data_IF_319161217383
#
_entry.id   IF_319161217383
#
_cell.length_a   1.000
_cell.length_b   1.000
_cell.length_c   1.000
_cell.angle_alpha   90.00
_cell.angle_beta   90.00
_cell.angle_gamma   90.00
#
_symmetry.space_group_name_H-M   'P 1'
#
loop_
_entity.id
_entity.type
_entity.pdbx_description
1 polymer ?
#
# COMPACT_ATOMS: atom_id res chain seq x y z
N UNK A 1 9.30 -36.25 -7.16
CA UNK A 1 8.19 -36.47 -6.01
C UNK A 1 8.43 -34.93 -5.56
N UNK A 2 7.30 -34.35 -5.21
CA UNK A 2 6.98 -32.71 -5.31
C UNK A 2 7.15 -32.83 -4.21
N UNK A 3 8.23 -32.51 -2.92
CA UNK A 3 7.31 -31.92 -1.70
C UNK A 3 6.53 -30.66 -1.90
N UNK A 4 5.64 -31.17 -0.48
CA UNK A 4 4.59 -29.76 -0.42
C UNK A 4 4.96 -29.09 0.58
N UNK A 5 5.28 -27.79 -0.26
CA UNK A 5 5.26 -26.54 0.60
C UNK A 5 4.49 -26.52 1.70
N UNK A 6 5.01 -26.70 2.81
CA UNK A 6 3.74 -26.36 4.39
C UNK A 6 3.87 -24.66 4.10
N UNK A 7 2.65 -23.80 3.54
CA UNK A 7 2.44 -22.65 4.31
C UNK A 7 1.86 -22.59 5.92
N UNK A 8 2.90 -22.45 6.49
CA UNK A 8 2.49 -22.09 8.16
C UNK A 8 1.63 -20.98 8.47
N UNK A 9 0.51 -21.11 8.58
CA UNK A 9 0.00 -19.94 8.94
C UNK A 9 0.18 -19.54 10.69
N UNK A 10 0.58 -18.69 10.61
CA UNK A 10 1.10 -17.98 12.31
C UNK A 10 -0.01 -16.71 12.22
N UNK A 11 -0.73 -16.43 12.78
CA UNK A 11 -1.68 -15.66 13.10
C UNK A 11 -1.11 -14.17 13.93
N UNK A 12 0.33 -14.58 14.87
CA UNK A 12 1.03 -13.37 14.77
C UNK A 12 2.36 -12.72 14.05
N UNK A 13 2.29 -13.51 12.73
CA UNK A 13 3.46 -13.03 12.50
C UNK A 13 2.55 -12.16 11.17
N UNK A 14 3.38 -10.97 10.88
CA UNK A 14 3.09 -9.99 10.43
C UNK A 14 2.10 -9.88 8.71
N UNK A 15 2.13 -11.41 8.43
CA UNK A 15 1.86 -11.96 7.34
C UNK A 15 0.60 -11.47 6.79
N UNK A 16 -0.73 -11.88 7.67
CA UNK A 16 -1.47 -11.56 7.48
C UNK A 16 -2.29 -10.27 6.96
N UNK A 17 -2.93 -10.03 5.89
CA UNK A 17 -3.34 -8.56 4.95
C UNK A 17 -4.01 -7.95 5.31
N UNK A 18 -4.95 -8.68 6.23
CA UNK A 18 -6.14 -8.61 6.66
C UNK A 18 -6.14 -7.65 8.41
N UNK A 19 -4.46 -8.25 8.82
CA UNK A 19 -4.32 -7.45 9.88
C UNK A 19 -3.63 -6.02 10.28
N UNK A 20 -2.70 -5.83 8.63
CA UNK A 20 -2.41 -4.64 8.76
C UNK A 20 -2.97 -3.95 8.27
N UNK A 21 -4.01 -3.71 7.68
CA UNK A 21 -4.93 -2.70 6.94
C UNK A 21 -6.16 -2.37 8.68
N UNK A 22 -5.75 -3.12 9.28
CA UNK A 22 -6.89 -2.68 10.42
C UNK A 22 -6.75 -1.79 11.07
N UNK A 23 -4.98 -1.61 11.24
CA UNK A 23 -4.35 -0.78 11.81
C UNK A 23 -3.75 0.90 11.33
N UNK A 24 -4.45 0.63 10.44
CA UNK A 24 -3.88 2.36 9.21
C UNK A 24 -4.77 3.02 9.64
N UNK A 25 -4.62 4.56 9.94
CA UNK A 25 -5.08 5.42 10.38
C UNK A 25 -5.95 5.88 9.47
N UNK A 26 -7.30 6.00 9.01
CA UNK A 26 -8.30 6.99 8.21
C UNK A 26 -8.83 6.09 7.27
N UNK A 27 -8.11 4.52 7.24
CA UNK A 27 -8.61 3.33 6.02
C UNK A 27 -10.36 3.44 6.73
N UNK A 28 -10.82 3.75 5.24
CA UNK A 28 -12.57 3.38 5.49
C UNK A 28 -13.33 1.98 5.64
N UNK A 29 -13.81 1.69 6.75
CA UNK A 29 -14.30 0.25 7.31
C UNK A 29 -15.24 -0.42 5.82
N UNK A 30 -15.64 0.10 5.09
CA UNK A 30 -16.16 -0.18 3.91
C UNK A 30 -15.08 -1.11 2.99
N UNK A 31 -14.41 -0.50 3.14
CA UNK A 31 -12.97 -0.91 2.40
C UNK A 31 -12.66 -2.49 2.99
N UNK A 32 -11.75 -1.94 4.50
CA UNK A 32 -11.40 -3.16 5.08
C UNK A 32 -12.26 -4.25 5.18
N UNK A 33 -13.51 -4.12 5.03
CA UNK A 33 -14.53 -5.27 5.08
C UNK A 33 -14.47 -5.65 3.62
N UNK A 34 -14.51 -5.11 2.94
CA UNK A 34 -14.35 -5.72 1.65
C UNK A 34 -13.61 -6.65 1.18
N UNK A 35 -12.35 -6.14 1.65
CA UNK A 35 -10.91 -6.68 1.59
C UNK A 35 -11.09 -7.75 2.19
N UNK A 36 -11.70 -7.87 3.70
CA UNK A 36 -11.67 -9.03 4.84
C UNK A 36 -12.61 -9.94 3.51
N UNK A 37 -13.46 -9.93 3.30
CA UNK A 37 -14.61 -10.91 2.60
C UNK A 37 -13.67 -11.60 1.24
N UNK A 38 -12.79 -10.61 0.33
CA UNK A 38 -12.23 -11.19 -0.80
C UNK A 38 -11.27 -12.02 -0.37
N UNK A 39 -10.63 -11.66 0.94
CA UNK A 39 -9.56 -12.41 1.34
C UNK A 39 -10.19 -14.17 1.23
N UNK A 40 -11.14 -13.99 2.50
CA UNK A 40 -11.83 -15.14 2.38
C UNK A 40 -12.20 -15.98 1.47
N UNK A 41 -13.06 -15.97 0.73
CA UNK A 41 -13.79 -16.65 -0.27
C UNK A 41 -11.84 -16.80 -1.60
N UNK A 42 -10.99 -16.04 -1.60
CA UNK A 42 -9.80 -16.31 -2.46
C UNK A 42 -9.12 -17.63 -1.37
N UNK A 43 -9.22 -17.54 -0.30
CA UNK A 43 -8.54 -18.49 0.57
C UNK A 43 -9.70 -19.68 0.42
N UNK A 44 -11.07 -20.04 0.30
CA UNK A 44 -11.64 -20.36 -0.05
C UNK A 44 -11.61 -21.29 -1.60
N UNK A 45 -10.81 -20.95 -2.34
CA UNK A 45 -10.33 -21.40 -3.73
C UNK A 45 -11.71 -20.97 -4.81
N UNK A 46 -12.41 -20.10 -4.29
CA UNK A 46 -13.85 -19.51 -4.93
C UNK A 46 -13.40 -18.86 -6.09
N UNK A 47 -12.93 -18.78 -7.28
CA UNK A 47 -12.57 -18.10 -8.18
C UNK A 47 -13.30 -17.02 -8.59
N UNK A 48 -14.62 -17.38 -9.09
CA UNK A 48 -15.64 -16.60 -9.42
C UNK A 48 -16.58 -15.43 -8.25
N UNK A 49 -16.59 -16.14 -6.82
CA UNK A 49 -16.68 -15.02 -5.69
C UNK A 49 -15.36 -14.19 -5.19
N UNK A 50 -13.78 -14.56 -5.69
CA UNK A 50 -13.27 -13.64 -5.82
C UNK A 50 -12.75 -12.76 -6.73
N UNK A 51 -13.02 -13.06 -8.19
CA UNK A 51 -13.35 -11.76 -8.91
C UNK A 51 -14.25 -10.35 -8.65
N UNK A 52 -15.33 -11.37 -8.46
CA UNK A 52 -16.49 -10.26 -8.01
C UNK A 52 -16.11 -9.62 -6.93
N UNK A 53 -15.54 -10.13 -5.52
CA UNK A 53 -14.48 -9.44 -4.25
C UNK A 53 -13.91 -8.57 -4.74
N UNK A 54 -12.97 -8.90 -5.74
CA UNK A 54 -11.90 -7.98 -5.85
C UNK A 54 -12.19 -6.87 -7.06
N UNK A 55 -12.94 -6.78 -7.64
CA UNK A 55 -13.77 -6.01 -8.36
C UNK A 55 -14.29 -4.73 -7.32
N UNK A 56 -15.00 -5.28 -6.56
CA UNK A 56 -15.65 -4.31 -5.12
C UNK A 56 -14.62 -3.70 -4.58
N UNK A 57 -13.34 -4.73 -4.21
CA UNK A 57 -12.31 -3.49 -3.45
C UNK A 57 -11.96 -2.52 -4.40
N UNK A 58 -11.64 -2.82 -5.50
CA UNK A 58 -11.10 -1.88 -6.68
C UNK A 58 -12.11 -0.40 -6.58
N UNK A 59 -13.56 -0.75 -6.73
CA UNK A 59 -14.35 0.28 -6.37
C UNK A 59 -14.42 1.00 -5.50
N UNK A 60 -14.17 0.37 -4.06
CA UNK A 60 -14.10 0.67 -3.19
C UNK A 60 -13.17 1.90 -2.60
N UNK A 61 -11.81 1.52 -2.61
CA UNK A 61 -10.29 2.01 -2.92
C UNK A 61 -10.65 3.43 -4.08
N UNK A 62 -11.32 2.95 -5.12
CA UNK A 62 -11.42 4.32 -5.83
C UNK A 62 -12.50 5.25 -5.53
N UNK A 63 -13.39 4.91 -4.85
CA UNK A 63 -14.26 5.50 -4.19
C UNK A 63 -14.22 6.36 -2.99
N UNK A 64 -13.23 6.03 -2.47
CA UNK A 64 -12.37 6.30 -1.18
C UNK A 64 -11.91 7.96 -1.46
N UNK A 65 -10.95 7.91 -2.87
CA UNK A 65 -9.99 9.33 -3.49
C UNK A 65 -11.25 9.69 -4.37
N UNK A 66 -12.07 9.19 -5.32
CA UNK A 66 -12.75 10.02 -6.00
C UNK A 66 -13.96 10.77 -5.74
N UNK A 67 -15.05 9.80 -4.21
CA UNK A 67 -15.99 10.10 -3.79
C UNK A 67 -17.26 9.96 -5.21
N UNK A 68 -18.04 10.75 -5.15
CA UNK A 68 -19.26 10.96 -6.07
C UNK A 68 -18.89 11.09 -7.31
N UNK A 69 -17.82 11.62 -7.91
CA UNK A 69 -17.19 11.53 -9.49
C UNK A 69 -16.91 10.22 -9.86
N UNK A 70 -16.79 9.05 -9.26
CA UNK A 70 -16.77 7.59 -9.68
C UNK A 70 -17.83 7.52 -10.15
N UNK A 71 -19.21 7.73 -9.73
CA UNK A 71 -20.11 7.37 -9.75
C UNK A 71 -20.82 7.62 -11.62
N UNK A 72 -20.94 6.53 -12.09
CA UNK A 72 -20.92 5.96 -13.34
C UNK A 72 -20.38 5.95 -14.28
N UNK A 73 -18.80 6.25 -13.72
CA UNK A 73 -17.56 5.79 -14.89
C UNK A 73 -17.43 4.77 -14.72
N UNK A 74 -16.63 4.07 -15.71
CA UNK A 74 -16.22 2.64 -15.96
C UNK A 74 -14.56 2.82 -14.89
N UNK A 75 -14.21 1.51 -14.73
CA UNK A 75 -12.94 0.77 -13.81
C UNK A 75 -11.79 1.77 -14.74
N UNK A 76 -12.04 1.87 -15.96
CA UNK A 76 -10.09 2.53 -16.72
C UNK A 76 -10.52 3.98 -16.33
N UNK A 77 -11.52 5.15 -17.06
CA UNK A 77 -11.90 5.98 -16.86
C UNK A 77 -11.48 6.46 -14.63
N UNK A 78 -12.07 5.80 -13.93
CA UNK A 78 -11.56 6.01 -12.80
C UNK A 78 -10.16 5.89 -12.39
N UNK A 79 -9.58 4.70 -12.76
CA UNK A 79 -8.39 5.15 -12.54
C UNK A 79 -7.48 5.75 -13.60
N UNK A 80 -7.62 6.79 -14.19
CA UNK A 80 -7.08 7.86 -15.05
C UNK A 80 -7.33 8.90 -14.33
N UNK A 81 -8.58 9.17 -13.94
CA UNK A 81 -9.19 10.55 -13.01
C UNK A 81 -8.18 10.39 -11.44
N UNK A 82 -7.62 9.06 -11.37
CA UNK A 82 -7.34 9.10 -9.80
C UNK A 82 -6.38 10.06 -9.44
N UNK A 83 -4.89 10.27 -10.45
CA UNK A 83 -4.03 11.29 -9.97
C UNK A 83 -4.50 12.55 -9.47
N UNK A 84 -5.55 12.86 -10.18
CA UNK A 84 -6.27 14.40 -10.11
C UNK A 84 -6.43 14.19 -8.63
N UNK A 85 -6.74 13.14 -8.07
CA UNK A 85 -7.43 13.55 -6.35
C UNK A 85 -6.93 12.78 -5.51
N UNK A 86 -5.45 12.24 -5.69
CA UNK A 86 -4.61 12.02 -4.80
C UNK A 86 -2.93 12.63 -5.04
N UNK A 87 -2.51 13.15 -3.79
CA UNK A 87 -1.32 13.47 -3.97
C UNK A 87 -0.29 12.43 -3.73
N UNK A 88 0.19 11.88 -4.45
CA UNK A 88 1.05 10.87 -4.67
C UNK A 88 2.85 10.83 -4.33
N UNK A 89 2.49 12.42 -4.16
CA UNK A 89 3.91 12.80 -4.23
C UNK A 89 4.32 13.51 -2.87
N UNK A 90 3.07 13.48 -1.91
CA UNK A 90 2.92 14.23 -0.20
C UNK A 90 3.85 13.46 0.68
N UNK A 91 4.07 12.27 0.46
CA UNK A 91 4.85 11.85 1.28
C UNK A 91 6.21 12.06 1.37
N UNK A 92 6.82 12.43 0.02
CA UNK A 92 8.37 12.55 -0.14
C UNK A 92 8.37 14.29 0.19
N UNK A 93 7.33 15.01 -0.87
CA UNK A 93 7.07 16.23 -0.30
C UNK A 93 7.08 17.14 1.20
N UNK A 94 6.42 16.13 2.06
CA UNK A 94 6.42 16.06 3.26
C UNK A 94 7.09 16.30 3.81
N UNK A 95 8.71 15.76 3.55
CA UNK A 95 9.78 15.69 4.24
C UNK A 95 10.61 17.08 3.86
N UNK A 96 10.49 17.73 3.22
CA UNK A 96 11.26 18.90 2.42
C UNK A 96 11.81 19.64 3.45
N UNK A 97 10.84 20.00 4.42
CA UNK A 97 10.78 21.24 5.39
C UNK A 97 11.60 20.71 6.39
N UNK A 98 11.98 19.22 6.67
CA UNK A 98 12.85 18.61 7.90
C UNK A 98 14.66 18.58 7.26
N UNK A 99 14.45 18.41 5.52
CA UNK A 99 15.65 18.73 5.14
C UNK A 99 16.30 19.79 4.51
N UNK A 100 15.95 21.05 5.28
CA UNK A 100 16.31 22.69 5.21
C UNK A 100 17.61 22.41 6.00
N UNK A 101 18.78 23.26 5.61
CA UNK A 101 19.96 23.92 6.22
C UNK A 101 19.72 24.21 7.71
N UNK A 102 18.28 25.09 7.79
CA UNK A 102 18.44 25.68 9.01
C UNK A 102 17.56 24.27 10.05
N UNK A 103 17.18 22.87 9.63
CA UNK A 103 16.22 22.36 10.07
C UNK A 103 17.30 21.51 11.02
N UNK A 104 16.70 21.03 11.84
CA UNK A 104 17.33 20.21 13.34
C UNK A 104 17.40 18.49 12.43
N UNK A 105 17.21 18.14 11.93
CA UNK A 105 17.03 17.37 11.22
C UNK A 105 18.05 16.78 10.51
N UNK A 106 18.56 18.13 9.54
CA UNK A 106 19.77 18.07 8.42
C UNK A 106 20.87 18.28 9.33
N UNK A 107 20.90 18.97 10.11
CA UNK A 107 21.90 19.47 10.83
C UNK A 107 22.97 18.03 12.20
N UNK A 108 21.91 17.60 12.08
CA UNK A 108 22.37 15.92 12.79
C UNK A 108 22.75 15.30 12.00
N UNK A 109 22.31 15.02 10.87
CA UNK A 109 22.45 14.10 9.08
C UNK A 109 24.02 14.56 8.81
N UNK A 110 24.62 16.40 9.05
CA UNK A 110 25.49 16.71 8.42
C UNK A 110 26.33 16.80 9.47
N UNK A 111 26.26 15.66 10.70
CA UNK A 111 27.15 15.55 12.09
C UNK A 111 27.63 17.26 12.79
N UNK A 112 26.52 17.74 12.52
CA UNK A 112 26.66 19.18 13.40
C UNK A 112 26.19 18.84 14.88
N UNK A 113 25.01 18.33 14.90
CA UNK A 113 24.52 17.63 16.28
C UNK A 113 24.83 15.72 16.34
N UNK A 114 25.28 15.73 17.74
CA UNK A 114 24.18 14.37 17.86
C UNK A 114 23.27 13.41 17.75
N UNK A 115 22.50 12.14 17.48
CA UNK A 115 21.49 11.73 17.51
C UNK A 115 21.52 10.31 18.24
N UNK A 116 20.14 10.77 18.86
CA UNK A 116 20.03 9.46 19.97
C UNK A 116 19.89 8.49 19.44
N UNK A 117 19.77 7.16 20.13
CA UNK A 117 19.39 5.94 19.96
C UNK A 117 17.78 6.02 19.13
N UNK A 118 17.21 6.97 19.82
CA UNK A 118 15.35 6.69 19.26
C UNK A 118 15.37 7.60 17.88
N UNK A 119 16.17 8.48 17.87
CA UNK A 119 16.35 9.55 16.33
C UNK A 119 16.87 8.46 15.58
N UNK A 120 17.92 7.38 15.83
CA UNK A 120 18.70 6.97 15.01
C UNK A 120 17.54 5.94 14.74
N UNK A 121 16.93 5.23 14.99
CA UNK A 121 15.49 4.52 14.99
C UNK A 121 14.71 5.28 14.08
N UNK A 122 14.23 6.05 14.51
CA UNK A 122 13.08 6.56 13.53
C UNK A 122 13.66 7.28 12.13
N UNK A 123 14.66 7.54 12.29
CA UNK A 123 15.69 7.68 10.47
C UNK A 123 15.96 6.43 9.65
N UNK A 124 16.65 5.29 10.59
CA UNK A 124 16.18 4.24 9.89
C UNK A 124 14.88 3.72 9.09
N UNK A 125 13.66 3.95 10.28
CA UNK A 125 12.43 3.37 9.76
C UNK A 125 12.05 4.19 8.46
N UNK A 126 12.23 5.24 8.26
CA UNK A 126 11.83 6.77 7.44
C UNK A 126 12.63 6.06 6.33
N UNK A 127 13.82 5.79 6.41
CA UNK A 127 14.56 5.35 4.76
C UNK A 127 14.25 4.19 4.49
N UNK A 128 13.79 2.51 5.00
CA UNK A 128 13.29 2.14 4.82
C UNK A 128 11.55 2.10 4.23
N UNK A 129 11.05 2.97 5.05
CA UNK A 129 9.35 3.25 4.23
C UNK A 129 9.98 4.05 2.96
N UNK A 130 11.03 5.11 2.99
CA UNK A 130 10.75 5.57 1.91
C UNK A 130 11.37 4.77 0.41
N UNK A 131 12.32 3.67 0.91
CA UNK A 131 12.88 2.82 -0.13
C UNK A 131 11.41 1.76 -0.20
N UNK A 132 10.80 1.40 0.81
CA UNK A 132 10.00 0.49 0.40
C UNK A 132 8.44 1.82 -0.68
N UNK A 133 8.02 2.69 -0.51
CA UNK A 133 6.86 3.40 -1.38
C UNK A 133 7.65 3.99 -2.25
N UNK A 134 8.99 4.42 -2.54
CA UNK A 134 9.36 4.84 -3.74
C UNK A 134 9.74 3.72 -4.68
N UNK A 135 10.69 2.93 -4.47
CA UNK A 135 11.16 1.58 -5.31
C UNK A 135 10.43 0.10 -5.17
N UNK A 136 10.36 -0.60 -4.10
CA UNK A 136 9.59 -1.26 -3.64
C UNK A 136 8.28 -1.72 -4.36
N UNK A 137 6.99 -0.96 -3.54
CA UNK A 137 5.91 -0.89 -4.33
C UNK A 137 5.64 -0.58 -5.64
N UNK A 138 6.04 0.66 -6.03
CA UNK A 138 5.71 0.94 -7.57
C UNK A 138 6.39 -0.43 -8.46
N UNK A 139 7.23 -0.75 -8.17
CA UNK A 139 7.98 -1.97 -8.96
C UNK A 139 7.27 -3.52 -8.48
N UNK A 140 6.77 -3.54 -7.27
CA UNK A 140 5.44 -4.97 -7.55
C UNK A 140 4.04 -4.75 -8.18
N UNK A 141 3.66 -3.17 -8.27
CA UNK A 141 2.85 -3.33 -8.52
C UNK A 141 3.05 -3.17 -10.01
N UNK A 142 3.89 -2.93 -10.91
CA UNK A 142 4.28 -3.41 -12.42
C UNK A 142 4.33 -4.89 -12.51
N UNK A 143 5.34 -5.28 -11.58
CA UNK A 143 5.53 -6.79 -12.20
C UNK A 143 4.16 -7.42 -11.56
N UNK A 144 3.38 -7.02 -10.79
CA UNK A 144 2.24 -7.78 -11.10
C UNK A 144 1.12 -7.53 -12.60
N UNK A 145 1.43 -6.22 -12.74
CA UNK A 145 0.64 -5.74 -14.29
C UNK A 145 1.14 -6.49 -15.05
N UNK A 146 2.79 -6.95 -15.57
CA UNK A 146 2.54 -7.55 -16.24
C UNK A 146 2.80 -9.04 -16.67
N UNK A 147 2.87 -9.67 -15.15
CA UNK A 147 2.36 -11.42 -15.29
C UNK A 147 0.60 -11.48 -15.61
N UNK A 148 -0.31 -10.23 -14.93
CA UNK A 148 -1.51 -10.31 -15.54
C UNK A 148 -1.43 -10.25 -16.68
N UNK A 149 -0.92 -9.55 -17.71
CA UNK A 149 -1.16 -9.58 -18.97
C UNK A 149 -0.17 -10.40 -20.01
N UNK A 150 0.25 -10.65 -19.22
CA UNK A 150 1.36 -11.93 -19.82
C UNK A 150 0.31 -13.59 -19.44
N UNK A 151 -0.69 -13.75 -18.94
CA UNK A 151 -1.89 -14.68 -18.68
C UNK A 151 -2.60 -14.62 -19.46
N UNK A 152 -3.16 -13.33 -20.13
CA UNK A 152 -4.45 -13.17 -20.98
C UNK A 152 -3.80 -12.98 -22.16
N UNK A 153 -2.39 -12.78 -22.54
CA UNK A 153 -2.09 -13.09 -23.79
C UNK A 153 -1.83 -14.67 -24.28
#
# INVERSE_FOLDING_TARGET
MTQPEVYIYDPQSSTDPTNQIQHIPKIPEELVRAYKSAVSVYLSKENTATAVLAKRVLENVLKNFLGDKAKGLTLDQQFEMLPDHIHLDRAVTSLSPLMKPEGALHKMLELEYEMDDEMTELIMDLLEDLIQYLFVLPGKIEMTREQIEKKLN
#
